data_IF_627692069009
#
_entry.id   IF_627692069009
#
_cell.length_a   1.000
_cell.length_b   1.000
_cell.length_c   1.000
_cell.angle_alpha   90.00
_cell.angle_beta   90.00
_cell.angle_gamma   90.00
#
_symmetry.space_group_name_H-M   'P 1'
#
loop_
_entity.id
_entity.type
_entity.pdbx_description
1 polymer ?
#
# COMPACT_ATOMS: atom_id res chain seq x y z
N UNK A 1 -0.92 -11.49 5.22
CA UNK A 1 -0.86 -10.51 3.74
C UNK A 1 -2.56 -10.62 3.35
N UNK A 2 -2.98 -9.75 2.42
CA UNK A 2 -4.35 -10.05 1.86
C UNK A 2 -4.36 -9.43 0.56
N UNK A 3 -4.95 -10.16 -0.34
CA UNK A 3 -5.39 -9.04 -1.76
C UNK A 3 -6.45 -8.09 -1.23
N UNK A 4 -6.29 -6.86 -1.95
CA UNK A 4 -7.05 -5.69 -2.01
C UNK A 4 -7.38 -5.59 -3.27
N UNK A 5 -8.84 -5.97 -4.05
CA UNK A 5 -9.61 -5.25 -5.14
C UNK A 5 -10.01 -4.20 -5.34
N UNK A 6 -9.88 -3.56 -5.92
CA UNK A 6 -10.94 -2.10 -6.49
C UNK A 6 -12.01 -2.44 -7.24
N UNK A 7 -12.94 -2.43 -7.65
CA UNK A 7 -14.02 -2.32 -8.77
C UNK A 7 -14.95 -1.21 -8.53
N UNK A 8 -15.30 -0.93 -9.81
CA UNK A 8 -16.91 0.03 -9.75
C UNK A 8 -17.98 -0.15 -8.94
N UNK A 9 -18.71 0.31 -8.20
CA UNK A 9 -20.10 0.11 -7.37
C UNK A 9 -19.65 -0.67 -5.56
N UNK A 10 -18.26 -1.09 -5.80
CA UNK A 10 -18.11 -1.54 -4.51
C UNK A 10 -17.12 -0.92 -3.83
N UNK A 11 -15.96 -0.87 -3.66
CA UNK A 11 -14.76 -0.42 -3.16
C UNK A 11 -13.89 0.28 -4.28
N UNK A 12 -14.01 1.69 -4.71
CA UNK A 12 -13.47 2.61 -5.68
C UNK A 12 -12.06 3.13 -4.66
N UNK A 13 -12.11 3.18 -3.56
CA UNK A 13 -10.76 3.50 -3.26
C UNK A 13 -10.68 3.34 -2.02
N UNK A 14 -9.75 4.31 -0.75
CA UNK A 14 -9.25 3.91 0.46
C UNK A 14 -8.59 5.36 0.83
N UNK A 15 -9.29 6.20 1.42
CA UNK A 15 -9.19 7.39 1.97
C UNK A 15 -7.75 7.39 3.03
N UNK A 16 -7.38 8.84 2.91
CA UNK A 16 -6.00 8.93 3.79
C UNK A 16 -5.81 8.18 5.47
N UNK A 17 -4.96 7.15 5.28
CA UNK A 17 -4.61 6.51 6.29
C UNK A 17 -3.09 6.51 6.60
N UNK A 18 -2.73 5.75 8.31
CA UNK A 18 -1.75 5.03 8.29
C UNK A 18 -2.08 3.54 8.13
N UNK A 19 -1.44 2.76 8.08
CA UNK A 19 -1.37 1.49 8.19
C UNK A 19 -0.90 1.05 9.86
N UNK A 20 -1.61 -0.15 10.59
CA UNK A 20 -1.04 -0.43 11.40
C UNK A 20 -0.23 -1.43 11.70
N UNK A 21 0.78 -1.13 11.11
CA UNK A 21 1.82 -2.60 10.90
C UNK A 21 3.14 -1.85 11.65
N UNK A 22 4.52 -2.39 11.69
CA UNK A 22 5.74 -1.71 11.39
C UNK A 22 6.14 -1.50 10.10
N UNK A 23 6.00 -2.34 8.88
CA UNK A 23 6.62 -2.34 7.50
C UNK A 23 5.24 -2.72 6.72
N UNK A 24 5.16 -1.94 5.81
CA UNK A 24 3.98 -2.36 4.94
C UNK A 24 4.66 -2.38 3.56
N UNK A 25 4.14 -3.18 2.85
CA UNK A 25 4.12 -3.28 0.94
C UNK A 25 3.21 -3.83 0.47
N UNK A 26 3.40 -2.93 -0.99
CA UNK A 26 1.90 -3.59 -1.77
C UNK A 26 2.42 -3.63 -3.44
N UNK A 27 2.28 -5.14 -3.86
CA UNK A 27 2.72 -5.22 -5.16
C UNK A 27 1.58 -5.43 -6.64
N UNK A 28 1.84 -4.34 -7.33
CA UNK A 28 1.20 -4.33 -8.36
C UNK A 28 0.89 -5.90 -9.15
N UNK A 29 -0.54 -6.16 -8.51
CA UNK A 29 -0.85 -7.57 -9.66
C UNK A 29 -1.52 -7.85 -11.38
N UNK A 30 -1.97 -5.85 -11.22
CA UNK A 30 -2.34 -5.65 -12.99
C UNK A 30 -2.31 -4.65 -12.76
N UNK A 31 -2.71 -3.85 -14.59
CA UNK A 31 -2.33 -2.82 -14.86
C UNK A 31 -3.35 -2.74 -16.14
N UNK A 32 -4.29 -3.31 -16.04
CA UNK A 32 -5.42 -3.02 -16.88
C UNK A 32 -6.56 -1.97 -16.09
N UNK A 33 -6.30 -1.07 -15.75
CA UNK A 33 -7.40 0.15 -14.82
C UNK A 33 -7.05 1.19 -14.60
N UNK A 34 -7.86 2.36 -14.95
CA UNK A 34 -7.36 3.87 -14.72
C UNK A 34 -7.82 4.33 -13.02
N UNK A 35 -6.69 4.97 -12.87
CA UNK A 35 -7.01 5.49 -11.38
C UNK A 35 -6.40 4.62 -10.86
N UNK A 36 -6.75 4.67 -9.32
CA UNK A 36 -6.46 4.02 -8.22
C UNK A 36 -5.12 3.65 -7.54
N UNK A 37 -3.78 4.61 -8.05
CA UNK A 37 -3.13 4.97 -7.69
C UNK A 37 -2.60 4.94 -6.40
N UNK A 38 -1.85 4.57 -5.92
CA UNK A 38 -1.27 4.47 -4.18
C UNK A 38 -0.36 5.57 -4.03
N UNK A 39 -0.86 6.53 -3.95
CA UNK A 39 -0.36 8.38 -3.36
C UNK A 39 0.33 8.14 -2.01
N UNK A 40 1.46 8.81 -1.78
CA UNK A 40 2.36 9.09 -0.96
C UNK A 40 2.56 10.52 -0.50
N UNK A 41 1.47 11.27 -0.35
CA UNK A 41 1.70 13.13 -0.45
C UNK A 41 3.23 13.47 0.22
N UNK A 42 3.32 12.68 1.49
CA UNK A 42 4.90 13.40 1.84
C UNK A 42 5.76 13.53 1.42
N UNK A 43 6.06 12.21 0.12
CA UNK A 43 7.06 12.39 -0.82
C UNK A 43 6.96 12.74 -1.65
N UNK A 44 5.68 13.25 -2.30
CA UNK A 44 5.47 13.48 -3.72
C UNK A 44 5.53 12.07 -4.61
N UNK A 45 5.26 11.34 -4.05
CA UNK A 45 5.21 9.70 -5.21
C UNK A 45 4.07 9.14 -4.87
N UNK A 46 3.82 8.56 -6.19
CA UNK A 46 2.79 7.45 -6.54
C UNK A 46 3.33 6.35 -7.30
N UNK A 47 2.60 5.41 -7.10
CA UNK A 47 2.90 4.05 -7.58
C UNK A 47 2.52 3.89 -9.40
N UNK A 48 2.19 4.70 -10.14
CA UNK A 48 1.57 5.05 -11.36
C UNK A 48 2.41 4.11 -12.37
N UNK A 49 3.79 4.90 -11.96
CA UNK A 49 4.94 4.36 -13.20
C UNK A 49 5.66 2.67 -12.44
N UNK A 50 5.16 2.23 -11.38
CA UNK A 50 5.93 1.01 -10.67
C UNK A 50 4.99 -0.07 -12.04
N UNK A 51 5.86 -1.17 -12.38
CA UNK A 51 5.51 -2.10 -13.02
C UNK A 51 4.65 -3.51 -12.22
N UNK A 52 3.66 -3.95 -13.41
CA UNK A 52 3.20 -5.13 -12.56
C UNK A 52 4.16 -6.12 -11.98
N UNK A 53 4.13 -6.92 -10.55
CA UNK A 53 5.34 -7.73 -10.01
C UNK A 53 6.09 -6.78 -9.15
N UNK A 54 5.98 -5.42 -9.21
CA UNK A 54 6.99 -5.10 -8.53
C UNK A 54 6.28 -4.32 -7.04
N UNK A 55 7.40 -4.51 -6.01
CA UNK A 55 6.78 -4.24 -4.64
C UNK A 55 6.99 -2.69 -4.53
N UNK A 56 6.28 -2.10 -3.92
CA UNK A 56 6.45 -0.80 -3.20
C UNK A 56 6.42 -1.31 -1.29
N UNK A 57 7.40 -0.67 -0.32
CA UNK A 57 7.59 -1.08 0.83
C UNK A 57 7.83 0.41 1.46
N UNK A 58 7.17 0.31 2.79
CA UNK A 58 7.21 1.92 3.90
C UNK A 58 7.47 1.52 4.99
N UNK A 59 7.53 2.31 5.81
CA UNK A 59 7.21 2.29 7.38
C UNK A 59 5.83 3.30 7.43
N UNK A 60 4.85 1.72 7.93
CA UNK A 60 3.54 1.83 8.48
C UNK A 60 3.08 3.06 8.52
N UNK A 61 4.07 3.35 10.25
CA UNK A 61 3.14 4.59 10.94
C UNK A 61 3.26 5.58 10.71
N UNK A 62 2.89 6.87 11.07
CA UNK A 62 3.69 8.49 11.55
C UNK A 62 3.91 8.96 9.62
N UNK A 63 5.73 8.22 9.12
CA UNK A 63 5.65 8.96 8.13
C UNK A 63 5.52 8.77 6.75
N UNK A 64 4.67 7.58 6.56
CA UNK A 64 3.87 7.47 5.01
C UNK A 64 2.40 6.81 5.40
N UNK A 65 1.92 8.70 5.68
CA UNK A 65 -0.19 8.69 5.33
C UNK A 65 0.20 8.16 3.64
N UNK A 66 -0.75 7.45 3.37
CA UNK A 66 -0.93 7.27 2.19
C UNK A 66 -2.24 6.95 1.94
N UNK A 67 -2.63 6.91 0.49
CA UNK A 67 -4.45 6.71 -0.02
C UNK A 67 -4.23 6.34 -1.00
N UNK A 68 -5.21 4.95 -1.51
CA UNK A 68 -5.76 4.83 -3.13
C UNK A 68 -6.70 6.26 -4.15
N UNK A 69 -6.05 6.48 -4.60
CA UNK A 69 -7.51 7.24 -4.82
C UNK A 69 -8.58 6.72 -5.87
N UNK A 70 -9.51 7.24 -5.93
CA UNK A 70 -10.56 7.30 -6.69
C UNK A 70 -10.08 6.06 -8.63
N UNK A 71 -10.58 5.21 -8.66
CA UNK A 71 -10.65 4.10 -9.36
C UNK A 71 -11.48 4.73 -10.20
N UNK A 72 -11.18 4.70 -11.66
CA UNK A 72 -11.65 5.32 -12.96
C UNK A 72 -12.82 4.37 -13.44
N UNK A 73 -12.01 3.04 -13.99
CA UNK A 73 -12.34 2.00 -14.68
C UNK A 73 -11.27 1.06 -14.33
N UNK A 74 -11.91 -0.18 -15.15
CA UNK A 74 -11.10 -1.57 -15.04
C UNK A 74 -11.45 -2.00 -13.34
N UNK A 75 -10.80 -3.13 -13.16
CA UNK A 75 -10.69 -3.58 -11.65
C UNK A 75 -9.08 -3.64 -10.94
N UNK A 76 -8.63 -3.22 -9.91
CA UNK A 76 -7.25 -2.84 -9.77
C UNK A 76 -7.58 -4.38 -8.72
N UNK A 77 -6.55 -5.16 -8.61
CA UNK A 77 -5.98 -6.00 -7.67
C UNK A 77 -4.20 -5.53 -7.25
N UNK A 78 -4.13 -5.91 -5.77
CA UNK A 78 -2.75 -5.51 -5.26
C UNK A 78 -2.77 -6.54 -4.18
N UNK A 79 -1.61 -7.03 -4.16
CA UNK A 79 -1.06 -8.02 -2.38
C UNK A 79 -0.62 -7.19 -1.77
N UNK A 80 -1.26 -6.97 -0.15
CA UNK A 80 -1.31 -6.14 0.64
C UNK A 80 -0.32 -7.10 1.57
N UNK A 81 1.22 -6.66 2.17
CA UNK A 81 1.47 -7.24 3.48
C UNK A 81 1.71 -6.42 4.37
N UNK A 82 1.57 -6.85 5.63
CA UNK A 82 1.44 -5.95 6.47
C UNK A 82 2.69 -6.84 7.53
N UNK A 83 4.03 -6.32 8.26
CA UNK A 83 5.15 -7.31 8.43
C UNK A 83 4.90 -6.37 9.79
N UNK A 84 5.49 -7.25 10.95
CA UNK A 84 6.26 -6.85 12.22
C UNK A 84 8.02 -7.17 12.10
N UNK A 85 8.46 -6.35 12.61
CA UNK A 85 9.58 -6.65 12.43
C UNK A 85 10.39 -7.61 13.87
N UNK A 86 10.86 -8.57 13.34
CA UNK A 86 11.45 -9.41 14.81
C UNK A 86 12.16 -8.67 15.44
N UNK A 87 11.60 -8.69 16.90
CA UNK A 87 12.50 -7.96 18.05
C UNK A 87 13.42 -8.93 18.18
N UNK A 88 14.19 -8.48 18.37
CA UNK A 88 15.57 -9.15 18.98
C UNK A 88 14.97 -10.47 20.06
N UNK A 89 15.54 -11.58 19.99
CA UNK A 89 15.09 -12.34 20.47
C UNK A 89 14.97 -11.85 21.85
N UNK A 90 16.54 -11.45 22.55
CA UNK A 90 16.80 -11.24 23.48
C UNK A 90 16.40 -9.56 24.25
N UNK A 91 15.09 -9.56 24.51
CA UNK A 91 14.94 -8.11 25.31
C UNK A 91 15.50 -7.11 25.46
N UNK A 92 16.48 -6.79 24.48
CA UNK A 92 17.87 -5.85 24.86
C UNK A 92 16.87 -4.61 23.91
N UNK A 93 16.02 -3.89 24.47
CA UNK A 93 15.35 -3.02 23.46
C UNK A 93 16.48 -1.85 23.63
N UNK A 94 17.02 -1.90 22.20
CA UNK A 94 17.95 -0.41 21.79
C UNK A 94 16.42 0.37 21.38
N UNK A 95 16.81 1.65 22.00
CA UNK A 95 15.91 3.06 22.34
C UNK A 95 15.09 3.27 22.77
#
# INVERSE_FOLDING_TARGET
MFVIRYAMGEQEELRMHHDIAQVSASIKLNDDYEGAELVFPRQEFSNAAVPVGDIVVWPSLVTHPHESKPLRSGVKYSLTVWCELPLPIDGARMY
#
